data_IF_847081782681
#
_entry.id   IF_847081782681
#
_cell.length_a   1.000
_cell.length_b   1.000
_cell.length_c   1.000
_cell.angle_alpha   90.00
_cell.angle_beta   90.00
_cell.angle_gamma   90.00
#
_symmetry.space_group_name_H-M   'P 1'
#
loop_
_entity.id
_entity.type
_entity.pdbx_description
1 polymer ?
#
# COMPACT_ATOMS: atom_id res chain seq x y z
N UNK A 1 1.76 -14.99 -18.47
CA UNK A 1 2.35 -14.47 -17.33
C UNK A 1 2.21 -12.90 -17.13
N UNK A 2 1.40 -12.37 -16.60
CA UNK A 2 0.75 -11.12 -16.35
C UNK A 2 1.87 -10.51 -14.94
N UNK A 3 3.23 -9.86 -15.22
CA UNK A 3 3.77 -9.59 -14.09
C UNK A 3 3.74 -8.73 -13.07
N UNK A 4 1.97 -8.19 -12.93
CA UNK A 4 1.59 -7.43 -12.26
C UNK A 4 0.41 -8.39 -11.16
N UNK A 5 0.76 -8.41 -10.00
CA UNK A 5 -0.27 -8.63 -9.13
C UNK A 5 -1.86 -8.00 -9.29
N UNK A 6 -2.73 -8.50 -9.24
CA UNK A 6 -4.26 -8.05 -9.91
C UNK A 6 -4.72 -7.85 -8.68
N UNK A 7 -4.42 -8.05 -7.38
CA UNK A 7 -4.84 -7.93 -6.31
C UNK A 7 -4.90 -6.61 -6.17
N UNK A 8 -6.08 -5.36 -6.72
CA UNK A 8 -6.18 -4.07 -6.53
C UNK A 8 -8.03 -4.27 -6.54
N UNK A 9 -8.00 -2.90 -5.23
CA UNK A 9 -9.74 -2.87 -5.35
C UNK A 9 -9.74 -1.60 -6.00
N UNK A 10 -10.96 -1.42 -6.83
CA UNK A 10 -11.43 -0.03 -7.51
C UNK A 10 -12.36 0.57 -5.98
N UNK A 11 -11.82 1.68 -5.98
CA UNK A 11 -12.23 2.46 -5.17
C UNK A 11 -13.11 3.98 -5.46
N UNK A 12 -14.56 4.66 -5.18
CA UNK A 12 -14.75 5.62 -4.64
C UNK A 12 -14.34 6.97 -5.72
N UNK A 13 -13.34 7.09 -4.60
CA UNK A 13 -12.54 8.30 -5.01
C UNK A 13 -10.95 8.35 -4.17
N UNK A 14 -10.20 8.78 -5.25
CA UNK A 14 -9.02 8.79 -4.55
C UNK A 14 -8.74 8.89 -3.37
N UNK A 15 -9.48 9.58 -2.05
CA UNK A 15 -9.15 9.78 -0.82
C UNK A 15 -9.69 8.74 -0.16
N UNK A 16 -10.94 7.65 -0.52
CA UNK A 16 -10.97 6.37 -0.59
C UNK A 16 -9.86 5.46 -0.61
N UNK A 17 -9.47 5.64 -1.68
CA UNK A 17 -8.06 4.72 -1.91
C UNK A 17 -6.55 4.52 -1.20
N UNK A 18 -6.76 6.31 -0.70
CA UNK A 18 -5.38 6.79 -0.06
C UNK A 18 -5.54 5.79 1.50
N UNK A 19 -6.82 6.23 2.06
CA UNK A 19 -7.34 5.70 3.04
C UNK A 19 -7.30 4.01 3.27
N UNK A 20 -7.71 3.56 1.98
CA UNK A 20 -7.45 1.79 2.08
C UNK A 20 -6.07 1.23 2.33
N UNK A 21 -5.31 1.88 1.19
CA UNK A 21 -3.74 1.66 1.27
C UNK A 21 -3.43 1.99 2.20
N UNK A 22 -2.96 3.00 2.95
CA UNK A 22 -2.63 2.79 4.60
C UNK A 22 -3.03 1.94 5.04
N UNK A 23 -4.31 1.66 5.47
CA UNK A 23 -4.87 0.79 5.97
C UNK A 23 -4.30 -1.32 5.32
N UNK A 24 -4.16 -1.04 4.36
CA UNK A 24 -3.35 -2.13 3.78
C UNK A 24 -2.14 -2.45 4.09
N UNK A 25 -1.12 -1.12 4.03
CA UNK A 25 0.15 -0.89 4.53
C UNK A 25 0.54 -1.20 5.90
N UNK A 26 -0.42 -1.28 5.81
CA UNK A 26 -0.32 -1.47 8.10
C UNK A 26 -0.52 -3.22 8.10
N UNK A 27 -1.22 -3.70 7.78
CA UNK A 27 -1.35 -5.07 7.64
C UNK A 27 -0.55 -6.06 6.75
N UNK A 28 0.27 -5.34 5.82
CA UNK A 28 1.06 -6.03 4.99
C UNK A 28 2.23 -5.77 5.96
N UNK A 29 3.04 -4.88 6.28
CA UNK A 29 3.62 -4.51 7.91
C UNK A 29 3.62 -5.23 9.16
N UNK A 30 2.17 -5.63 9.04
CA UNK A 30 2.03 -6.65 10.35
C UNK A 30 2.27 -8.11 10.21
N UNK A 31 2.17 -8.77 8.97
CA UNK A 31 2.73 -9.77 8.66
C UNK A 31 4.17 -9.41 8.64
N UNK A 32 4.90 -8.91 7.87
CA UNK A 32 6.47 -9.05 7.91
C UNK A 32 6.95 -8.90 9.33
N UNK A 33 6.21 -7.70 9.75
CA UNK A 33 6.87 -7.80 11.49
C UNK A 33 6.93 -8.90 12.15
N UNK A 34 5.99 -10.15 11.71
CA UNK A 34 5.21 -11.45 12.02
C UNK A 34 6.52 -12.30 11.64
N UNK A 35 6.89 -12.47 10.44
CA UNK A 35 7.81 -13.10 9.75
C UNK A 35 9.44 -12.35 10.33
N UNK A 36 9.48 -11.23 10.87
CA UNK A 36 10.95 -11.18 11.55
C UNK A 36 11.60 -10.10 10.84
N UNK A 37 11.02 -9.49 9.70
CA UNK A 37 11.41 -8.72 8.57
C UNK A 37 10.32 -7.42 8.21
N UNK A 38 11.17 -6.25 8.10
CA UNK A 38 10.15 -5.79 7.71
C UNK A 38 10.65 -4.73 6.39
N UNK A 39 9.98 -4.51 5.46
CA UNK A 39 10.26 -3.49 4.23
C UNK A 39 9.97 -2.24 4.62
N UNK A 40 11.12 -1.08 5.01
CA UNK A 40 10.60 0.11 5.10
C UNK A 40 10.34 0.78 3.80
N UNK A 41 10.77 0.77 2.79
CA UNK A 41 11.05 0.99 1.59
C UNK A 41 9.75 0.53 0.43
N UNK A 42 9.14 -0.24 0.58
CA UNK A 42 8.14 -0.81 0.26
C UNK A 42 7.20 0.44 0.47
N UNK A 43 6.10 0.19 -0.95
CA UNK A 43 4.93 1.21 -0.84
C UNK A 43 3.43 0.35 -1.54
N UNK A 44 2.52 0.82 -1.55
CA UNK A 44 1.45 0.64 -2.36
C UNK A 44 0.92 1.92 -3.16
N UNK A 45 0.82 1.19 -4.52
CA UNK A 45 0.69 2.10 -6.02
C UNK A 45 -1.17 2.23 -5.94
N UNK A 46 -1.59 3.41 -6.21
CA UNK A 46 -2.74 4.00 -6.30
C UNK A 46 -3.18 4.52 -7.58
N UNK A 47 -3.34 3.48 -8.61
CA UNK A 47 -3.78 3.85 -9.91
C UNK A 47 -5.55 4.48 -10.22
N UNK A 48 -4.70 4.55 -12.02
CA UNK A 48 -6.54 5.10 -12.34
C UNK A 48 -6.75 3.83 -12.82
N UNK A 49 -7.88 4.26 -13.41
CA UNK A 49 -8.83 3.18 -14.33
C UNK A 49 -8.01 2.85 -15.76
N UNK A 50 -7.05 3.51 -16.38
CA UNK A 50 -5.92 3.39 -17.10
C UNK A 50 -4.71 2.36 -16.70
N UNK A 51 -4.08 2.35 -15.50
CA UNK A 51 -3.38 2.29 -14.92
C UNK A 51 -1.87 3.22 -14.66
N UNK A 52 -2.47 4.13 -14.66
CA UNK A 52 -1.73 5.18 -14.44
C UNK A 52 -1.45 5.78 -12.81
N UNK A 53 -0.55 5.53 -12.53
CA UNK A 53 -0.07 5.72 -11.08
C UNK A 53 -0.36 7.67 -10.66
N UNK A 54 -1.61 7.72 -10.09
CA UNK A 54 -1.81 8.83 -8.88
C UNK A 54 -0.99 8.64 -7.99
N UNK A 55 -0.53 7.90 -6.99
CA UNK A 55 -0.13 8.27 -5.83
C UNK A 55 0.94 6.77 -5.46
N UNK A 56 1.73 7.26 -4.75
CA UNK A 56 2.32 5.80 -3.56
C UNK A 56 2.39 6.10 -2.68
N UNK A 57 1.60 5.32 -1.66
CA UNK A 57 1.79 5.39 -0.02
C UNK A 57 3.04 4.37 0.50
N UNK A 58 3.76 5.29 0.46
CA UNK A 58 4.97 4.73 1.65
C UNK A 58 4.84 3.76 3.13
N UNK A 59 5.54 2.73 2.96
CA UNK A 59 5.21 1.92 4.01
C UNK A 59 5.45 3.02 5.25
N UNK A 60 6.67 3.66 5.28
CA UNK A 60 7.32 4.78 6.36
C UNK A 60 5.99 6.11 6.71
N UNK A 61 5.25 6.25 5.62
CA UNK A 61 4.05 7.04 5.97
C UNK A 61 2.94 6.85 6.64
N UNK A 62 2.54 5.16 6.64
CA UNK A 62 1.72 4.30 6.94
C UNK A 62 2.17 4.67 8.43
N UNK A 63 2.70 4.84 9.54
CA UNK A 63 2.71 4.59 10.91
C UNK A 63 3.60 5.67 10.82
N UNK A 64 3.33 5.90 13.18
CA UNK A 64 4.50 6.57 13.36
C UNK A 64 5.42 5.79 14.09
N UNK A 65 6.40 5.84 14.35
CA UNK A 65 7.45 5.59 14.73
C UNK A 65 7.92 5.83 16.44
N UNK A 66 7.79 5.25 17.15
CA UNK A 66 8.40 6.18 18.54
C UNK A 66 9.51 5.19 19.07
N UNK A 67 9.95 5.85 20.35
CA UNK A 67 11.23 5.46 20.73
C UNK A 67 10.49 4.42 22.14
#
# INVERSE_FOLDING_TARGET
MSLIDEEGRELPSFEAAFKEAVIAARAIMGNEVASGYLCLDCHIEIVDSYGTTLAAVPFAEALTIQP
#
